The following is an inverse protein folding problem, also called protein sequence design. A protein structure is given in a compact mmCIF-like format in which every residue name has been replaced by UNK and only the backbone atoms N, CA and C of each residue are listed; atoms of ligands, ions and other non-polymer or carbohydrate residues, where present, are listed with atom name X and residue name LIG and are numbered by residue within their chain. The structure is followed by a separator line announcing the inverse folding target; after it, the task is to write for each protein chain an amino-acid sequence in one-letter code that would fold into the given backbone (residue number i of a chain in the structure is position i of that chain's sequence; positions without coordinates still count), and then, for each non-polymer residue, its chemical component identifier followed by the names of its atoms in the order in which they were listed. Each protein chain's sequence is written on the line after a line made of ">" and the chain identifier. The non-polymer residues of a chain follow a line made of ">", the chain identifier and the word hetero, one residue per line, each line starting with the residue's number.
data_IF_904883951889
#
_entry.id   IF_904883951889
#
_cell.length_a   1.000
_cell.length_b   1.000
_cell.length_c   1.000
_cell.angle_alpha   90.00
_cell.angle_beta   90.00
_cell.angle_gamma   90.00
#
_symmetry.space_group_name_H-M   'P 1'
#
loop_
_entity.id
_entity.type
_entity.pdbx_description
1 polymer ?
#
# COMPACT_ATOMS: atom_id res chain seq x y z
N UNK A 1 4.19 -1.81 24.81
CA UNK A 1 5.50 -2.42 25.43
C UNK A 1 6.12 -2.03 23.65
N UNK A 2 7.35 -1.11 24.13
CA UNK A 2 8.20 -0.86 22.90
C UNK A 2 9.45 -1.83 22.64
N UNK A 3 9.04 -2.07 21.14
CA UNK A 3 10.40 -3.62 20.42
C UNK A 3 11.72 -2.23 20.47
N UNK A 4 12.66 -2.96 21.17
CA UNK A 4 14.07 -2.18 20.51
C UNK A 4 14.78 -2.72 18.95
N UNK A 5 14.90 -1.95 18.40
CA UNK A 5 15.72 -2.75 17.20
C UNK A 5 17.04 -2.16 16.75
N UNK A 6 17.99 -2.77 16.45
CA UNK A 6 19.25 -2.17 16.28
C UNK A 6 19.28 -2.62 15.01
N UNK A 7 19.95 -1.59 14.00
CA UNK A 7 20.61 -1.32 12.83
C UNK A 7 21.56 -0.68 12.66
N UNK A 8 22.10 -0.79 11.47
CA UNK A 8 23.72 -0.13 11.57
C UNK A 8 23.75 1.40 10.94
N UNK A 9 22.37 2.03 10.56
CA UNK A 9 21.95 3.07 10.17
C UNK A 9 20.30 3.50 10.24
N UNK A 10 20.10 5.10 10.92
CA UNK A 10 18.78 4.62 10.64
C UNK A 10 18.45 5.68 9.42
N UNK A 11 17.44 5.49 8.51
CA UNK A 11 16.99 5.95 7.46
C UNK A 11 15.57 6.22 7.13
N UNK A 12 14.88 7.25 6.77
CA UNK A 12 13.67 7.37 6.30
C UNK A 12 13.35 6.29 5.47
N UNK A 13 13.47 5.31 5.27
CA UNK A 13 13.46 3.66 4.30
C UNK A 13 13.01 2.85 5.45
N UNK A 14 13.70 3.08 6.26
CA UNK A 14 13.87 1.80 7.22
C UNK A 14 12.48 2.33 8.53
N UNK A 15 12.38 3.57 8.41
CA UNK A 15 11.13 4.39 9.40
C UNK A 15 9.83 4.04 8.78
N UNK A 16 9.99 4.26 7.35
CA UNK A 16 8.26 3.77 6.61
C UNK A 16 8.05 2.62 6.33
N UNK A 17 9.28 1.35 6.73
CA UNK A 17 8.36 -0.05 6.29
C UNK A 17 8.41 -0.64 7.59
N UNK A 18 9.43 -0.25 8.56
CA UNK A 18 9.11 -0.66 9.91
C UNK A 18 7.49 0.19 10.73
N UNK A 19 7.48 1.03 10.42
CA UNK A 19 6.22 1.82 10.86
C UNK A 19 4.92 0.95 10.28
N UNK A 20 4.69 0.99 8.82
CA UNK A 20 3.89 0.28 8.18
C UNK A 20 3.82 -1.06 8.42
N UNK A 21 5.14 -2.22 8.81
CA UNK A 21 4.48 -3.09 9.12
C UNK A 21 4.48 -3.77 10.42
N UNK A 22 5.48 -2.77 11.46
CA UNK A 22 4.92 -3.45 12.64
C UNK A 22 4.15 -2.34 13.71
N UNK A 23 4.04 -0.92 13.37
CA UNK A 23 2.94 -0.34 13.93
C UNK A 23 1.46 -0.39 13.55
N UNK A 24 1.29 -0.09 12.05
CA UNK A 24 -0.19 -0.48 11.68
C UNK A 24 -0.36 -1.38 11.20
N UNK A 25 0.06 -2.03 10.98
CA UNK A 25 -0.30 -3.86 10.85
C UNK A 25 -0.50 -4.97 11.48
N UNK A 26 0.66 -4.56 12.34
CA UNK A 26 0.93 -5.15 13.62
C UNK A 26 0.03 -4.36 15.39
N UNK A 27 0.55 -3.52 15.25
CA UNK A 27 0.14 -2.44 16.33
C UNK A 27 1.17 -2.72 17.34
N UNK A 28 2.00 -2.72 17.19
CA UNK A 28 3.77 -2.63 17.45
C UNK A 28 4.62 -1.73 17.96
N UNK A 29 4.88 -0.94 19.00
CA UNK A 29 5.38 0.62 18.84
C UNK A 29 6.79 -0.05 19.35
N UNK A 30 7.75 0.74 18.21
CA UNK A 30 9.14 0.23 17.84
C UNK A 30 10.24 1.38 17.86
N UNK A 31 11.17 0.95 18.51
CA UNK A 31 12.61 2.19 18.72
C UNK A 31 13.50 1.46 17.81
N UNK A 32 14.33 2.55 16.75
CA UNK A 32 15.82 1.88 16.62
C UNK A 32 16.49 2.89 17.44
N UNK A 33 17.70 1.70 17.54
CA UNK A 33 18.91 2.26 17.97
C UNK A 33 20.50 1.51 17.03
N UNK A 34 21.49 2.29 17.15
CA UNK A 34 22.72 1.74 16.59
C UNK A 34 23.86 1.64 17.50
N UNK A 35 23.63 1.66 18.55
CA UNK A 35 24.15 1.51 19.89
C UNK A 35 24.04 0.29 20.15
N UNK A 36 25.00 -0.47 20.51
CA UNK A 36 24.95 -2.08 20.64
C UNK A 36 25.19 -2.56 21.62
N UNK A 37 25.68 -1.90 22.35
CA UNK A 37 25.61 -1.86 23.75
C UNK A 37 24.13 -1.78 24.80
N UNK A 38 23.61 -0.65 24.42
CA UNK A 38 22.39 -0.22 25.18
C UNK A 38 21.33 -1.25 24.04
N UNK A 39 21.30 -2.07 23.20
CA UNK A 39 20.55 -3.37 22.60
C UNK A 39 20.96 -4.74 23.12
N UNK A 40 22.21 -4.74 23.59
CA UNK A 40 22.62 -6.21 24.42
C UNK A 40 21.81 -6.20 25.64
N UNK A 41 22.02 -5.04 26.51
CA UNK A 41 21.34 -4.21 27.67
C UNK A 41 19.93 -4.46 27.95
N UNK A 42 19.24 -4.62 26.38
CA UNK A 42 17.46 -4.33 26.59
C UNK A 42 17.10 -5.85 27.62
N UNK A 43 16.48 -5.75 28.38
CA UNK A 43 15.75 -7.18 28.41
C UNK A 43 14.50 -7.38 27.71
N UNK A 44 13.81 -6.08 27.26
CA UNK A 44 12.41 -6.52 26.65
C UNK A 44 12.82 -6.64 24.71
N UNK A 45 11.78 -6.70 24.35
CA UNK A 45 11.96 -7.12 23.05
C UNK A 45 12.65 -6.97 22.28
N UNK A 46 13.03 -7.57 21.34
CA UNK A 46 14.38 -7.11 20.29
C UNK A 46 14.56 -7.74 19.28
N UNK A 47 14.82 -6.82 18.32
CA UNK A 47 15.34 -7.48 16.63
C UNK A 47 16.48 -6.73 16.36
N UNK A 48 17.38 -7.50 16.05
CA UNK A 48 18.66 -7.27 15.36
C UNK A 48 18.22 -7.05 13.51
N UNK A 49 18.52 -5.97 12.60
CA UNK A 49 18.01 -5.62 11.44
C UNK A 49 19.38 -5.72 10.66
N UNK A 50 20.54 -6.34 10.61
CA UNK A 50 21.44 -5.82 9.76
C UNK A 50 22.32 -7.21 9.00
N UNK A 51 23.29 -6.96 8.46
CA UNK A 51 24.23 -7.60 7.80
C UNK A 51 24.68 -9.06 7.96
N UNK A 52 24.88 -9.18 9.45
CA UNK A 52 25.55 -10.34 10.17
C UNK A 52 24.93 -10.05 11.24
N UNK A 53 25.02 -11.36 11.79
CA UNK A 53 24.04 -11.75 13.19
C UNK A 53 24.91 -11.46 14.49
N UNK A 54 24.20 -10.80 15.36
CA UNK A 54 24.86 -10.96 16.70
C UNK A 54 25.22 -11.93 17.36
N UNK A 55 25.28 -12.20 18.88
CA UNK A 55 25.60 -13.67 19.31
C UNK A 55 24.06 -14.20 19.43
N UNK A 56 24.10 -15.33 19.84
CA UNK A 56 22.53 -15.65 20.03
C UNK A 56 21.85 -15.10 21.01
N UNK A 57 22.56 -14.78 22.21
CA UNK A 57 21.95 -14.12 23.04
C UNK A 57 21.00 -13.00 22.93
N UNK A 58 21.56 -12.21 21.79
CA UNK A 58 21.58 -11.17 21.59
C UNK A 58 19.36 -10.94 20.91
N UNK A 59 18.60 -11.74 20.86
CA UNK A 59 17.67 -11.58 20.80
C UNK A 59 17.06 -12.51 19.03
N UNK A 60 15.75 -11.73 18.53
CA UNK A 60 15.47 -12.09 17.11
C UNK A 60 16.95 -11.47 15.82
N UNK A 61 16.95 -11.86 14.96
CA UNK A 61 18.17 -11.47 14.06
C UNK A 61 17.02 -11.92 12.26
N UNK A 62 17.57 -10.62 11.46
CA UNK A 62 16.63 -10.48 10.32
C UNK A 62 18.11 -9.89 9.95
N UNK A 63 18.46 -10.82 8.46
CA UNK A 63 19.11 -10.20 7.44
C UNK A 63 18.63 -9.43 6.66
N UNK A 64 19.80 -7.87 6.46
CA UNK A 64 19.16 -7.10 6.02
C UNK A 64 19.91 -6.98 4.35
N UNK A 65 19.11 -6.72 2.84
CA UNK A 65 19.69 -5.98 2.45
C UNK A 65 19.90 -4.77 2.08
N UNK A 66 20.43 -4.38 1.44
CA UNK A 66 21.04 -2.64 1.00
C UNK A 66 19.97 -1.74 1.11
N UNK A 67 18.59 -2.01 0.21
CA UNK A 67 17.88 -1.06 -0.36
C UNK A 67 17.31 -0.07 0.84
N UNK A 68 17.03 -0.47 1.89
CA UNK A 68 16.67 0.21 2.84
C UNK A 68 17.55 1.00 3.66
N UNK A 69 19.32 1.17 3.33
CA UNK A 69 20.24 2.01 4.28
C UNK A 69 20.76 3.09 2.43
N UNK A 70 19.92 2.67 1.60
CA UNK A 70 19.85 3.71 0.35
C UNK A 70 19.25 5.19 0.73
N UNK A 71 19.80 5.92 -0.17
CA UNK A 71 19.40 7.49 -0.33
C UNK A 71 18.33 7.60 -1.97
N UNK A 72 19.44 7.24 -2.59
CA UNK A 72 18.94 7.25 -4.20
C UNK A 72 18.19 6.13 -4.99
N UNK A 73 17.43 6.55 -6.00
CA UNK A 73 17.37 5.45 -6.37
C UNK A 73 18.19 4.86 -7.64
N UNK A 74 18.19 3.43 -7.40
CA UNK A 74 19.30 2.73 -7.86
C UNK A 74 19.16 1.30 -8.49
N UNK A 75 19.47 0.98 -9.38
CA UNK A 75 19.64 -0.74 -9.68
C UNK A 75 19.06 -1.34 -8.82
N UNK A 76 18.88 -2.85 -8.40
CA UNK A 76 18.89 -3.42 -7.55
C UNK A 76 19.16 -5.23 -7.91
N UNK A 77 19.80 -5.93 -7.12
CA UNK A 77 19.63 -6.88 -7.65
C UNK A 77 18.59 -7.95 -7.05
N UNK A 78 17.43 -8.19 -7.42
CA UNK A 78 15.84 -8.53 -7.31
C UNK A 78 16.04 -9.90 -7.92
N UNK A 79 16.36 -10.79 -6.83
CA UNK A 79 15.89 -12.55 -6.94
C UNK A 79 15.05 -12.82 -6.36
N UNK A 80 14.18 -13.44 -7.20
CA UNK A 80 13.10 -14.48 -6.82
C UNK A 80 13.44 -15.47 -5.64
N UNK A 81 12.90 -15.68 -4.49
CA UNK A 81 12.81 -17.12 -4.22
C UNK A 81 11.72 -17.74 -3.78
N UNK A 82 11.64 -19.01 -3.35
CA UNK A 82 10.40 -19.63 -2.91
C UNK A 82 10.12 -19.54 -1.05
N UNK A 83 8.79 -18.81 -0.61
CA UNK A 83 9.11 -19.19 0.55
C UNK A 83 7.04 -19.38 0.96
N UNK A 84 6.64 -20.46 1.67
CA UNK A 84 6.00 -21.47 1.68
C UNK A 84 5.58 -21.95 0.48
N UNK A 85 4.34 -21.38 -0.06
CA UNK A 85 3.16 -21.68 -0.77
C UNK A 85 3.79 -20.75 -1.52
N UNK A 86 4.28 -19.55 -1.78
CA UNK A 86 3.80 -18.80 -2.50
C UNK A 86 6.24 -18.05 -2.79
N UNK A 87 5.97 -17.21 -3.60
CA UNK A 87 7.41 -16.34 -4.11
C UNK A 87 7.52 -15.07 -3.06
N UNK A 88 8.83 -14.76 -2.73
CA UNK A 88 9.45 -13.53 -2.48
C UNK A 88 10.84 -13.33 -2.77
N UNK A 89 11.44 -11.82 -2.97
CA UNK A 89 12.17 -11.35 -2.79
C UNK A 89 13.46 -11.01 -2.45
N UNK A 90 14.32 -10.87 -2.51
CA UNK A 90 15.51 -10.82 -1.69
C UNK A 90 16.11 -11.78 -0.86
N UNK A 91 16.33 -12.79 -1.33
CA UNK A 91 16.75 -13.99 -0.29
C UNK A 91 17.86 -13.55 0.23
N UNK A 92 17.92 -14.39 1.84
CA UNK A 92 18.88 -14.69 2.34
C UNK A 92 19.82 -15.73 2.78
N UNK A 93 20.86 -15.95 3.21
CA UNK A 93 21.18 -17.26 2.91
C UNK A 93 21.74 -17.92 4.87
N UNK A 94 21.49 -16.41 5.54
CA UNK A 94 22.16 -16.87 6.69
C UNK A 94 20.79 -17.54 7.39
N UNK A 95 21.45 -18.82 8.12
CA UNK A 95 19.90 -19.73 8.41
C UNK A 95 19.53 -19.07 10.30
N UNK A 96 20.50 -18.22 10.55
CA UNK A 96 20.12 -17.74 11.65
C UNK A 96 19.02 -16.39 12.02
N UNK A 97 18.68 -16.04 10.51
CA UNK A 97 18.09 -14.77 9.70
C UNK A 97 16.60 -15.49 10.13
N UNK A 98 15.54 -14.74 10.60
CA UNK A 98 14.23 -15.17 10.97
C UNK A 98 13.55 -15.35 9.85
N UNK A 99 13.48 -14.95 8.96
CA UNK A 99 13.09 -15.16 7.12
C UNK A 99 14.22 -15.66 6.31
N UNK A 100 13.62 -16.70 5.05
CA UNK A 100 14.79 -16.74 4.37
C UNK A 100 14.93 -15.93 3.47
N UNK A 101 14.33 -14.90 3.34
CA UNK A 101 14.51 -13.66 2.34
C UNK A 101 14.36 -12.19 3.61
N UNK A 102 14.74 -11.05 3.09
CA UNK A 102 14.58 -10.10 3.58
C UNK A 102 13.43 -9.16 3.89
N UNK A 103 12.12 -9.39 4.46
CA UNK A 103 11.12 -9.46 4.58
C UNK A 103 10.52 -7.68 4.69
N UNK A 104 11.52 -7.20 5.10
CA UNK A 104 11.43 -5.85 5.02
C UNK A 104 11.65 -4.60 3.77
N UNK A 105 13.00 -5.10 3.25
CA UNK A 105 13.37 -5.01 2.28
C UNK A 105 12.33 -5.57 0.95
N UNK A 106 11.86 -6.80 0.73
CA UNK A 106 11.00 -7.21 0.09
C UNK A 106 10.04 -6.12 -0.31
N UNK A 107 9.21 -5.81 1.18
CA UNK A 107 7.77 -5.09 1.27
C UNK A 107 8.02 -3.73 0.55
N UNK A 108 9.13 -3.30 1.12
CA UNK A 108 9.84 -1.78 0.86
C UNK A 108 9.54 -1.50 -1.00
N UNK A 109 10.54 -2.37 -1.41
CA UNK A 109 10.50 -2.28 -2.69
C UNK A 109 9.01 -2.81 -3.33
N UNK A 110 8.23 -3.52 -3.01
CA UNK A 110 6.76 -3.24 -3.58
C UNK A 110 6.02 -2.43 -3.20
N UNK A 111 6.13 -2.14 -2.19
CA UNK A 111 5.00 -0.92 -1.56
C UNK A 111 5.31 0.46 -2.03
N UNK A 112 6.68 0.71 -2.29
CA UNK A 112 6.89 2.01 -2.98
C UNK A 112 6.82 1.88 -4.09
N UNK A 113 6.65 0.95 -4.85
CA UNK A 113 6.36 0.90 -6.44
C UNK A 113 7.81 1.13 -6.76
N UNK A 114 9.04 0.94 -6.21
CA UNK A 114 10.71 0.65 -6.64
C UNK A 114 11.12 0.68 -7.67
N UNK A 115 10.38 -0.31 -8.55
CA UNK A 115 10.50 -0.75 -9.94
C UNK A 115 10.19 0.72 -11.30
N UNK A 116 8.97 1.34 -10.39
CA UNK A 116 9.07 2.15 -11.71
C UNK A 116 9.33 3.68 -11.55
N UNK A 117 10.34 3.57 -10.89
CA UNK A 117 11.85 4.37 -11.02
C UNK A 117 12.80 4.52 -11.53
N UNK A 118 12.78 2.67 -11.96
CA UNK A 118 14.04 2.51 -12.62
C UNK A 118 13.62 2.72 -14.43
N UNK A 119 15.05 2.71 -15.31
CA UNK A 119 14.29 2.49 -16.67
C UNK A 119 13.59 1.23 -16.97
N UNK A 120 12.38 1.58 -17.76
CA UNK A 120 11.20 0.46 -17.69
C UNK A 120 10.82 1.32 -19.26
N UNK A 121 9.96 -0.12 -20.05
CA UNK A 121 9.59 -0.10 -21.12
C UNK A 121 8.05 0.55 -21.15
N UNK A 122 7.74 2.09 -21.07
CA UNK A 122 6.31 2.62 -20.98
C UNK A 122 5.24 2.03 -21.92
N UNK A 123 3.93 1.86 -21.65
CA UNK A 123 2.66 1.74 -23.10
C UNK A 123 2.66 3.20 -23.68
N UNK A 124 1.54 2.64 -24.26
CA UNK A 124 1.49 3.88 -25.60
C UNK A 124 0.73 5.64 -24.64
N UNK A 125 0.81 5.43 -23.25
CA UNK A 125 -0.20 6.05 -22.50
C UNK A 125 1.09 6.59 -21.32
N UNK A 126 2.17 6.41 -21.40
CA UNK A 126 3.66 6.43 -20.98
C UNK A 126 3.53 5.78 -19.06
N UNK A 127 2.93 4.51 -19.18
CA UNK A 127 2.36 4.10 -17.83
C UNK A 127 3.26 2.58 -18.11
N UNK A 128 4.08 2.33 -16.72
CA UNK A 128 4.20 1.02 -16.58
C UNK A 128 3.20 0.10 -16.86
N UNK A 129 3.97 -1.31 -17.22
CA UNK A 129 3.29 -2.17 -18.00
C UNK A 129 3.15 -3.62 -16.65
N UNK A 130 2.04 -3.57 -16.34
CA UNK A 130 1.85 -4.25 -14.95
C UNK A 130 2.74 -5.89 -15.31
N UNK A 131 3.01 -6.42 -16.48
CA UNK A 131 3.72 -7.34 -17.15
C UNK A 131 4.90 -7.65 -16.84
N UNK A 132 5.89 -6.33 -16.46
CA UNK A 132 6.72 -5.83 -16.23
C UNK A 132 7.09 -6.15 -14.99
N UNK A 133 6.40 -5.79 -13.76
CA UNK A 133 6.12 -5.77 -12.28
C UNK A 133 6.60 -7.16 -11.72
N UNK A 134 7.32 -7.55 -10.97
CA UNK A 134 7.93 -8.15 -10.35
C UNK A 134 6.72 -9.01 -9.19
N UNK A 135 5.80 -8.23 -9.05
CA UNK A 135 4.53 -9.17 -8.73
C UNK A 135 3.92 -9.53 -9.83
N UNK A 136 3.75 -9.81 -11.05
CA UNK A 136 3.48 -10.49 -11.89
C UNK A 136 4.62 -11.29 -12.26
N UNK A 137 5.71 -11.08 -12.50
CA UNK A 137 6.75 -12.62 -12.88
C UNK A 137 6.97 -13.50 -11.28
N UNK A 138 6.33 -12.94 -10.03
CA UNK A 138 5.91 -13.81 -8.55
C UNK A 138 4.55 -14.72 -8.98
N UNK A 139 3.72 -14.30 -9.70
CA UNK A 139 2.31 -14.54 -10.03
C UNK A 139 1.35 -14.39 -8.55
N UNK A 140 2.07 -13.08 -8.11
CA UNK A 140 1.30 -12.63 -7.14
C UNK A 140 0.66 -10.97 -6.71
N UNK A 141 -0.09 -10.76 -8.36
CA UNK A 141 -0.76 -9.59 -8.51
C UNK A 141 -2.27 -9.72 -7.33
N UNK A 142 -2.43 -11.10 -7.43
CA UNK A 142 -4.52 -11.03 -6.42
C UNK A 142 -3.87 -10.92 -5.26
N UNK A 143 -2.73 -11.19 -4.61
CA UNK A 143 -2.66 -11.36 -3.36
C UNK A 143 -2.09 -10.38 -2.98
N UNK A 144 -2.48 -10.10 -1.28
CA UNK A 144 -1.70 -8.73 -0.27
C UNK A 144 -0.27 -9.43 0.23
N UNK A 145 0.47 -10.03 -0.49
CA UNK A 145 1.72 -10.10 -0.15
C UNK A 145 2.26 -9.66 1.15
N UNK A 146 2.20 -8.11 1.19
CA UNK A 146 2.53 -7.56 2.45
C UNK A 146 2.02 -7.82 3.93
N UNK A 147 0.82 -7.88 3.62
CA UNK A 147 -0.20 -8.23 5.03
C UNK A 147 0.01 -9.73 5.00
N UNK A 148 0.50 -10.94 4.30
CA UNK A 148 0.82 -12.09 5.05
C UNK A 148 1.88 -12.29 5.05
N UNK A 149 2.88 -11.14 4.51
CA UNK A 149 4.23 -11.51 5.19
C UNK A 149 4.45 -10.70 6.74
N UNK A 150 3.39 -9.60 7.40
CA UNK A 150 3.53 -9.03 8.33
C UNK A 150 2.65 -9.99 9.53
N UNK A 151 1.74 -10.54 8.81
CA UNK A 151 1.02 -11.96 9.78
C UNK A 151 2.34 -12.75 9.87
N UNK A 152 2.88 -13.27 9.06
CA UNK A 152 4.00 -14.11 9.45
C UNK A 152 4.97 -13.48 10.52
N UNK A 153 5.74 -12.12 10.20
CA UNK A 153 6.30 -11.54 11.29
C UNK A 153 5.37 -11.58 12.53
N UNK A 154 4.54 -10.73 12.57
CA UNK A 154 3.61 -11.36 13.90
C UNK A 154 3.55 -12.59 14.90
N UNK A 155 3.62 -13.77 14.04
CA UNK A 155 3.58 -14.61 14.22
C UNK A 155 4.82 -15.19 14.67
N UNK A 156 5.78 -14.55 14.72
CA UNK A 156 7.29 -15.44 14.68
C UNK A 156 7.52 -14.19 16.03
N UNK A 157 7.50 -13.05 16.08
CA UNK A 157 7.38 -11.90 17.12
C UNK A 157 6.65 -12.59 18.43
N UNK A 158 5.53 -13.05 18.56
CA UNK A 158 4.85 -13.82 19.43
C UNK A 158 5.09 -15.07 20.15
N UNK A 159 6.13 -15.62 19.11
CA UNK A 159 6.55 -17.29 19.16
C UNK A 159 7.51 -16.75 20.56
N UNK A 160 8.51 -15.58 19.77
CA UNK A 160 9.77 -15.20 21.01
C UNK A 160 9.09 -14.63 21.92
N UNK A 161 8.51 -13.66 21.72
CA UNK A 161 7.97 -12.37 23.11
C UNK A 161 6.45 -12.83 22.97
N UNK A 162 5.67 -13.38 23.62
CA UNK A 162 4.61 -13.97 24.37
C UNK A 162 3.67 -12.72 24.91
N UNK A 163 4.69 -12.13 25.53
CA UNK A 163 4.04 -10.68 25.85
C UNK A 163 3.53 -9.39 24.95
N UNK A 164 3.74 -9.65 23.37
CA UNK A 164 3.28 -9.21 22.77
C UNK A 164 2.08 -9.51 22.16
N UNK A 165 1.06 -8.63 22.18
CA UNK A 165 0.02 -8.21 21.38
C UNK A 165 -0.15 -7.92 20.52
N UNK A 166 -0.78 -8.89 19.36
CA UNK A 166 -1.05 -7.94 18.13
C UNK A 166 -2.39 -7.45 18.13
N UNK A 167 -2.20 -6.41 17.23
CA UNK A 167 -3.71 -5.73 16.65
C UNK A 167 -4.91 -6.89 15.75
N UNK A 168 -5.87 -6.48 16.97
CA UNK A 168 -6.92 -7.31 16.19
C UNK A 168 -7.42 -6.66 15.09
N UNK A 169 -7.32 -7.12 13.72
CA UNK A 169 -8.26 -5.99 12.32
C UNK A 169 -9.58 -6.98 12.92
N UNK A 170 -10.15 -5.86 12.36
CA UNK A 170 -11.65 -6.44 11.98
C UNK A 170 -12.37 -6.14 10.60
N UNK A 171 -13.12 -6.78 9.84
CA UNK A 171 -13.76 -5.73 8.61
C UNK A 171 -14.17 -4.84 8.49
N UNK A 172 -13.98 -4.07 7.92
CA UNK A 172 -14.93 -2.84 7.49
C UNK A 172 -14.79 -2.65 5.77
N UNK A 173 -16.01 -2.66 5.56
CA UNK A 173 -16.56 -2.02 4.44
C UNK A 173 -15.79 0.02 4.25
N UNK A 174 -15.57 0.08 3.24
CA UNK A 174 -15.25 1.79 2.90
C UNK A 174 -15.95 1.99 1.32
N UNK A 175 -16.73 2.48 1.08
CA UNK A 175 -17.15 2.51 -0.05
C UNK A 175 -16.27 3.72 -0.64
N UNK A 176 -15.75 3.62 -1.41
CA UNK A 176 -14.80 5.04 -1.91
C UNK A 176 -15.84 5.76 -3.33
N UNK A 177 -15.83 7.08 -3.45
CA UNK A 177 -16.56 7.60 -4.85
C UNK A 177 -16.12 8.50 -5.50
N UNK A 178 -15.59 8.85 -6.63
CA UNK A 178 -14.68 9.21 -7.57
C UNK A 178 -15.48 10.06 -8.35
N UNK A 179 -15.79 11.60 -8.47
CA UNK A 179 -16.82 12.43 -8.75
C UNK A 179 -16.21 13.21 -9.46
N UNK A 180 -15.68 12.64 -10.75
CA UNK A 180 -15.05 13.39 -11.93
C UNK A 180 -16.23 15.16 -12.23
N UNK A 181 -17.37 14.58 -12.81
CA UNK A 181 -18.17 15.28 -12.40
C UNK A 181 -20.14 15.16 -12.15
N UNK A 182 -20.08 16.36 -11.06
CA UNK A 182 -21.62 16.12 -10.08
C UNK A 182 -22.77 16.18 -10.58
N UNK A 183 -22.80 16.78 -12.25
CA UNK A 183 -23.81 16.72 -13.20
C UNK A 183 -23.54 16.75 -14.55
N UNK A 184 -24.15 15.58 -15.06
CA UNK A 184 -24.08 15.98 -16.62
C UNK A 184 -25.01 17.46 -17.08
N UNK A 185 -25.88 18.34 -16.92
CA UNK A 185 -25.99 19.11 -17.44
C UNK A 185 -26.16 20.27 -16.73
N UNK A 186 -26.67 20.09 -15.17
CA UNK A 186 -26.80 21.65 -14.51
C UNK A 186 -25.26 21.93 -13.96
N UNK A 187 -25.29 23.42 -13.55
CA UNK A 187 -24.37 24.10 -13.17
C UNK A 187 -22.44 23.86 -13.97
N UNK A 188 -22.77 23.64 -15.59
CA UNK A 188 -21.65 23.73 -16.20
C UNK A 188 -21.48 25.23 -16.97
N UNK A 189 -21.91 26.19 -16.35
CA UNK A 189 -21.55 27.24 -16.65
C UNK A 189 -22.35 27.55 -18.50
N UNK A 190 -22.38 28.95 -18.75
CA UNK A 190 -22.80 28.84 -19.66
C UNK A 190 -22.24 28.95 -21.33
N UNK A 191 -20.99 28.87 -21.17
CA UNK A 191 -20.14 28.75 -22.36
C UNK A 191 -20.20 27.37 -22.48
N UNK A 192 -20.04 26.56 -21.48
CA UNK A 192 -19.97 24.95 -21.90
C UNK A 192 -21.18 24.17 -21.69
N UNK A 193 -22.66 24.90 -21.58
CA UNK A 193 -24.05 24.48 -21.81
C UNK A 193 -23.92 25.31 -23.25
N UNK A 194 -23.60 26.09 -23.65
CA UNK A 194 -23.81 26.70 -25.28
C UNK A 194 -23.25 25.41 -26.23
N UNK A 195 -21.74 25.33 -25.95
CA UNK A 195 -21.02 25.00 -26.86
C UNK A 195 -21.38 22.75 -26.66
N UNK A 196 -21.58 22.59 -25.81
CA UNK A 196 -22.14 21.17 -25.89
C UNK A 196 -23.65 21.31 -26.74
N UNK A 197 -24.77 22.27 -26.19
CA UNK A 197 -26.00 22.35 -26.84
C UNK A 197 -25.26 22.13 -28.48
N UNK A 198 -24.43 23.61 -28.93
CA UNK A 198 -24.12 22.83 -30.66
C UNK A 198 -23.99 21.67 -31.13
N UNK A 199 -22.70 20.97 -30.62
CA UNK A 199 -22.78 20.16 -30.72
C UNK A 199 -23.70 18.87 -30.79
N UNK A 200 -24.62 19.01 -29.81
CA UNK A 200 -25.86 17.79 -29.81
C UNK A 200 -26.95 18.34 -31.05
N UNK A 201 -26.86 19.71 -31.35
CA UNK A 201 -27.77 19.77 -32.85
C UNK A 201 -26.95 19.58 -34.07
N UNK A 202 -25.36 19.94 -34.03
CA UNK A 202 -24.81 19.24 -35.26
C UNK A 202 -24.60 17.54 -35.27
N UNK A 203 -24.89 17.03 -34.06
CA UNK A 203 -25.25 15.39 -34.73
C UNK A 203 -26.64 14.79 -34.45
N UNK A 204 -27.85 16.09 -34.62
CA UNK A 204 -29.26 15.79 -34.82
C UNK A 204 -29.68 15.30 -33.86
N UNK A 205 -28.69 14.87 -32.92
CA UNK A 205 -29.82 14.22 -31.60
C UNK A 205 -31.32 14.57 -30.53
N UNK A 206 -31.81 14.86 -31.41
CA UNK A 206 -32.96 15.31 -31.10
C UNK A 206 -33.89 14.67 -29.62
N UNK A 207 -33.46 14.15 -29.06
CA UNK A 207 -33.33 12.95 -27.63
C UNK A 207 -32.86 13.91 -26.73
N UNK A 208 -31.59 13.83 -26.68
CA UNK A 208 -30.48 14.58 -26.22
C UNK A 208 -30.90 16.22 -25.87
N UNK A 209 -31.07 16.43 -26.62
CA UNK A 209 -31.36 18.16 -26.72
C UNK A 209 -32.60 18.43 -25.84
N UNK A 210 -33.54 17.58 -25.85
CA UNK A 210 -35.21 17.40 -25.48
C UNK A 210 -34.95 17.25 -24.00
N UNK A 211 -34.25 16.52 -23.78
CA UNK A 211 -33.58 15.50 -22.54
C UNK A 211 -32.73 16.72 -21.45
N UNK A 212 -31.91 17.20 -22.02
CA UNK A 212 -30.71 18.60 -21.29
C UNK A 212 -32.19 19.62 -20.88
N UNK A 213 -32.81 19.67 -21.98
CA UNK A 213 -33.96 20.92 -21.53
C UNK A 213 -34.85 20.75 -20.80
N UNK A 214 -35.25 19.55 -20.37
CA UNK A 214 -35.80 19.18 -19.67
C UNK A 214 -35.45 19.14 -18.63
N UNK A 215 -34.33 18.97 -18.27
CA UNK A 215 -33.46 19.04 -16.58
C UNK A 215 -32.99 20.14 -16.37
N UNK A 216 -32.58 21.31 -17.39
CA UNK A 216 -31.87 22.38 -16.92
C UNK A 216 -33.82 23.36 -16.79
N UNK A 217 -34.48 22.97 -17.15
CA UNK A 217 -36.09 23.75 -16.34
C UNK A 217 -36.43 22.73 -15.07
N UNK A 218 -35.65 21.91 -15.13
CA UNK A 218 -35.86 20.94 -13.47
C UNK A 218 -37.20 20.18 -13.75
N UNK A 219 -37.67 19.73 -14.85
CA UNK A 219 -38.79 18.68 -15.17
C UNK A 219 -38.18 17.45 -14.87
N UNK A 220 -37.05 16.77 -15.21
CA UNK A 220 -36.46 15.94 -14.95
C UNK A 220 -35.06 16.02 -14.22
N UNK A 221 -34.85 15.20 -13.64
CA UNK A 221 -33.42 15.18 -12.88
C UNK A 221 -32.54 14.79 -13.37
N UNK A 222 -31.39 15.31 -12.96
CA UNK A 222 -29.87 15.35 -14.08
C UNK A 222 -29.63 13.75 -14.01
N UNK A 223 -29.22 13.03 -14.92
CA UNK A 223 -28.81 11.81 -14.59
C UNK A 223 -27.59 11.08 -13.76
N UNK A 224 -26.79 12.07 -13.67
CA UNK A 224 -25.84 11.62 -12.90
C UNK A 224 -26.23 12.35 -10.91
N UNK A 225 -27.85 12.77 -11.11
CA UNK A 225 -28.21 13.21 -9.56
C UNK A 225 -28.37 11.70 -8.93
N UNK A 226 -27.56 11.25 -8.04
CA UNK A 226 -27.83 10.27 -7.79
C UNK A 226 -27.83 10.28 -5.97
N UNK A 227 -27.38 11.66 -5.33
CA UNK A 227 -26.67 11.99 -4.38
C UNK A 227 -27.75 11.59 -3.06
N UNK A 228 -29.19 11.67 -3.13
CA UNK A 228 -30.00 11.46 -2.39
C UNK A 228 -30.23 9.49 -2.19
N UNK A 229 -30.47 9.04 -3.53
CA UNK A 229 -30.27 7.78 -3.63
C UNK A 229 -29.10 6.91 -2.35
N UNK A 230 -27.64 7.65 -3.04
CA UNK A 230 -26.60 6.96 -2.35
C UNK A 230 -26.24 7.43 -0.54
N UNK A 231 -26.89 8.51 -0.38
CA UNK A 231 -27.34 9.06 0.97
C UNK A 231 -27.93 8.05 1.84
N UNK A 232 -29.00 7.71 1.12
CA UNK A 232 -30.09 6.76 1.94
C UNK A 232 -29.65 5.43 2.07
N UNK A 233 -29.05 4.80 1.01
CA UNK A 233 -28.43 3.59 0.91
C UNK A 233 -27.11 3.36 2.55
N UNK A 234 -26.44 4.58 2.05
CA UNK A 234 -25.29 4.49 3.10
C UNK A 234 -25.71 5.14 4.73
N UNK A 235 -27.17 5.52 4.67
CA UNK A 235 -27.59 5.63 6.12
C UNK A 235 -27.91 4.21 6.57
N UNK A 236 -29.00 3.35 5.65
CA UNK A 236 -29.47 2.15 5.78
C UNK A 236 -28.50 1.26 6.01
N UNK A 237 -27.16 1.20 5.68
CA UNK A 237 -26.26 0.14 5.60
C UNK A 237 -25.29 0.76 6.53
N UNK A 238 -25.44 1.51 7.24
CA UNK A 238 -24.41 2.37 8.40
C UNK A 238 -22.49 2.85 7.75
N UNK A 239 -23.11 2.81 6.26
CA UNK A 239 -21.39 3.13 6.48
C UNK A 239 -20.85 4.52 6.00
N UNK A 240 -19.81 5.11 6.46
CA UNK A 240 -19.47 6.09 6.39
C UNK A 240 -17.95 6.32 5.04
N UNK A 241 -18.79 6.92 3.75
CA UNK A 241 -18.10 6.87 2.62
C UNK A 241 -16.94 7.47 2.29
N UNK A 242 -16.08 7.68 1.94
CA UNK A 242 -14.96 8.60 1.11
C UNK A 242 -15.66 9.31 -0.20
N UNK A 243 -15.48 10.45 -0.38
CA UNK A 243 -15.83 11.50 -1.65
C UNK A 243 -14.57 12.34 -2.41
N UNK A 244 -14.20 11.96 -3.50
CA UNK A 244 -13.01 12.62 -4.18
C UNK A 244 -13.40 13.49 -5.09
#
# INVERSE_FOLDING_TARGET
>A
MEMLILVPKITNRLYYIFELMLKDELGIDFKFTTDKDSYLSHEGSKLHYGKYPMPEESGLYQQAANILFEHDIADQDVKICNYKESKAIYPVFNERSLFPFDIFAASFYIISRYEEYLPHVSDNYNRFQPQDSILYKMEMMERPVINLWSIDLGNELVARYPEITLKKKTFRFVPTYDVDAAWAYRNKGFFRTTLSLCRDILRFDKNEIRYRWDVLRKKKMDPFDTFEYQIKLQKELKLSPLYF
#
